data_IF_579701816560
#
_entry.id   IF_579701816560
#
_cell.length_a   1.000
_cell.length_b   1.000
_cell.length_c   1.000
_cell.angle_alpha   90.00
_cell.angle_beta   90.00
_cell.angle_gamma   90.00
#
_symmetry.space_group_name_H-M   'P 1'
#
loop_
_entity.id
_entity.type
_entity.pdbx_description
1 polymer ?
#
# COMPACT_ATOMS: atom_id res chain seq x y z
N UNK A 1 18.97 1.46 -7.13
CA UNK A 1 18.34 1.36 -5.69
C UNK A 1 17.47 2.64 -5.43
N UNK A 2 18.80 3.82 -4.81
CA UNK A 2 17.59 5.22 -4.99
C UNK A 2 17.26 6.17 -5.71
N UNK A 3 17.75 5.89 -6.56
CA UNK A 3 17.21 6.42 -7.90
C UNK A 3 15.56 5.90 -8.29
N UNK A 4 15.12 4.65 -8.47
CA UNK A 4 14.31 3.97 -8.46
C UNK A 4 13.22 4.39 -7.36
N UNK A 5 13.85 4.53 -6.43
CA UNK A 5 12.66 4.89 -4.56
C UNK A 5 12.27 6.45 -5.33
N UNK A 6 13.01 6.83 -5.82
CA UNK A 6 12.89 8.60 -5.70
C UNK A 6 12.02 8.41 -6.99
N UNK A 7 12.43 7.79 -8.10
CA UNK A 7 11.08 8.03 -8.83
C UNK A 7 9.77 7.41 -8.93
N UNK A 8 10.08 6.31 -8.23
CA UNK A 8 8.68 6.43 -7.30
C UNK A 8 7.63 6.97 -6.66
N UNK A 9 8.94 7.52 -5.39
CA UNK A 9 8.09 8.72 -4.80
C UNK A 9 7.99 10.04 -5.11
N UNK A 10 7.92 10.26 -6.75
CA UNK A 10 7.59 11.72 -7.56
C UNK A 10 6.10 11.02 -7.95
N UNK A 11 5.59 9.64 -8.11
CA UNK A 11 4.47 9.24 -8.71
C UNK A 11 3.46 9.30 -7.45
N UNK A 12 3.62 8.67 -6.41
CA UNK A 12 3.34 8.50 -5.25
C UNK A 12 1.57 9.33 -5.03
N UNK A 13 1.25 8.85 -4.85
CA UNK A 13 -0.29 9.32 -4.27
C UNK A 13 -0.49 8.86 -2.61
N UNK A 14 -1.57 9.41 -2.08
CA UNK A 14 -1.87 9.12 -0.56
C UNK A 14 -2.83 8.24 -0.68
N UNK A 15 -3.35 7.74 0.63
CA UNK A 15 -4.43 6.73 0.64
C UNK A 15 -5.63 6.78 -0.26
N UNK A 16 -6.01 8.52 0.17
CA UNK A 16 -7.18 8.83 -0.19
C UNK A 16 -7.38 9.04 -1.54
N UNK A 17 -6.07 9.54 -1.87
CA UNK A 17 -6.26 9.50 -3.48
C UNK A 17 -6.49 8.11 -4.13
N UNK A 18 -5.65 6.99 -3.86
CA UNK A 18 -5.07 5.45 -4.12
C UNK A 18 -6.85 4.99 -4.19
N UNK A 19 -7.55 5.27 -3.70
CA UNK A 19 -9.07 4.97 -2.93
C UNK A 19 -10.31 5.49 -3.55
N UNK A 20 -10.20 7.30 -4.16
CA UNK A 20 -10.78 7.65 -5.37
C UNK A 20 -10.44 7.26 -6.84
N UNK A 21 -8.88 7.16 -7.11
CA UNK A 21 -8.51 6.14 -8.23
C UNK A 21 -9.20 4.85 -8.40
N UNK A 22 -9.04 3.74 -7.43
CA UNK A 22 -9.91 2.73 -7.92
C UNK A 22 -10.94 2.65 -7.46
N UNK A 23 -12.04 3.77 -6.99
CA UNK A 23 -13.52 4.06 -7.13
C UNK A 23 -13.79 4.52 -8.87
N UNK A 24 -12.81 5.65 -9.28
CA UNK A 24 -12.88 6.15 -10.57
C UNK A 24 -13.10 4.78 -11.51
N UNK A 25 -11.77 4.26 -11.45
CA UNK A 25 -11.95 2.63 -12.17
C UNK A 25 -13.15 2.15 -12.55
N UNK A 26 -13.22 1.71 -11.12
CA UNK A 26 -14.42 0.90 -10.66
C UNK A 26 -15.69 1.66 -11.60
N UNK A 27 -16.00 2.64 -11.46
CA UNK A 27 -17.03 2.97 -12.48
C UNK A 27 -17.54 3.41 -13.51
N UNK A 28 -16.13 3.18 -14.36
CA UNK A 28 -16.02 2.76 -15.65
C UNK A 28 -15.32 1.47 -16.28
N UNK A 29 -15.83 0.39 -15.00
CA UNK A 29 -16.08 -0.98 -15.39
C UNK A 29 -14.63 -1.45 -15.31
N UNK A 30 -13.39 -0.66 -14.92
CA UNK A 30 -11.98 -1.36 -15.01
C UNK A 30 -10.96 -1.28 -13.50
N UNK A 31 -10.10 -2.51 -13.94
CA UNK A 31 -9.44 -2.32 -12.14
C UNK A 31 -8.37 -1.44 -12.68
N UNK A 32 -6.88 -1.59 -11.58
CA UNK A 32 -5.90 -0.88 -11.58
C UNK A 32 -4.72 -1.70 -12.41
N UNK A 33 -3.96 -1.55 -12.50
CA UNK A 33 -2.96 -2.17 -13.54
C UNK A 33 -3.59 -2.35 -15.49
N UNK A 34 -2.60 -3.38 -16.12
CA UNK A 34 -2.73 -3.22 -17.27
C UNK A 34 -3.57 -4.13 -18.12
N UNK A 35 -3.81 -5.32 -16.98
CA UNK A 35 -5.01 -6.53 -16.97
C UNK A 35 -6.25 -6.21 -16.62
N UNK A 36 -7.02 -6.04 -17.55
CA UNK A 36 -8.34 -5.39 -17.65
C UNK A 36 -9.57 -6.70 -18.15
N UNK A 37 -9.23 -7.47 -17.56
CA UNK A 37 -9.75 -8.93 -17.24
C UNK A 37 -11.28 -9.03 -16.18
N UNK A 38 -12.32 -8.94 -16.79
CA UNK A 38 -13.45 -9.12 -15.50
C UNK A 38 -13.08 -9.84 -14.25
N UNK A 39 -12.84 -10.70 -13.96
CA UNK A 39 -11.92 -11.81 -12.80
C UNK A 39 -11.28 -10.20 -11.99
N UNK A 40 -10.15 -9.44 -12.67
CA UNK A 40 -9.73 -8.07 -11.97
C UNK A 40 -10.80 -7.19 -11.39
N UNK A 41 -11.41 -7.19 -11.95
CA UNK A 41 -12.53 -6.12 -12.31
C UNK A 41 -13.33 -6.16 -11.16
N UNK A 42 -13.59 -7.69 -11.04
CA UNK A 42 -14.92 -8.16 -9.94
C UNK A 42 -13.89 -8.34 -8.39
N UNK A 43 -12.49 -8.58 -8.58
CA UNK A 43 -12.19 -8.91 -7.37
C UNK A 43 -12.10 -6.64 -6.77
N UNK A 44 -11.51 -6.49 -7.88
CA UNK A 44 -11.70 -4.77 -7.32
C UNK A 44 -12.79 -4.59 -6.41
N UNK A 45 -13.96 -4.11 -7.35
CA UNK A 45 -15.02 -4.08 -6.50
C UNK A 45 -14.95 -4.65 -5.74
N UNK A 46 -14.73 -6.61 -4.80
CA UNK A 46 -14.88 -6.95 -4.06
C UNK A 46 -14.15 -6.28 -2.64
N UNK A 47 -13.03 -5.51 -2.88
CA UNK A 47 -11.83 -5.35 -1.97
C UNK A 47 -12.33 -3.92 -1.65
N UNK A 48 -12.95 -2.79 -2.70
CA UNK A 48 -13.15 -1.56 -2.26
C UNK A 48 -14.15 -1.77 -1.47
N UNK A 49 -15.27 -2.62 -1.43
CA UNK A 49 -16.20 -2.40 -0.63
C UNK A 49 -15.46 -3.24 1.29
N UNK A 50 -14.90 -4.39 1.16
CA UNK A 50 -13.89 -4.52 2.03
C UNK A 50 -12.83 -3.29 2.60
N UNK A 51 -12.54 -2.73 1.82
CA UNK A 51 -11.28 -1.52 2.56
C UNK A 51 -12.64 -1.03 3.05
N UNK A 52 -13.54 -0.02 2.70
CA UNK A 52 -14.83 0.78 3.22
C UNK A 52 -15.18 0.29 4.42
N UNK A 53 -15.82 -0.80 4.42
CA UNK A 53 -15.84 -1.44 6.04
C UNK A 53 -14.77 -1.59 6.69
N UNK A 54 -13.35 -1.62 6.63
CA UNK A 54 -12.41 -1.61 7.10
C UNK A 54 -11.53 -0.33 7.59
N UNK A 55 -12.10 1.03 6.88
CA UNK A 55 -11.77 2.14 7.52
C UNK A 55 -13.10 2.66 8.55
N UNK A 56 -13.75 2.00 8.69
CA UNK A 56 -14.84 2.85 9.73
C UNK A 56 -14.89 1.51 10.69
N UNK A 57 -14.83 0.53 10.86
CA UNK A 57 -14.72 -0.60 11.72
C UNK A 57 -13.16 -0.79 12.54
N UNK A 58 -12.38 -0.29 11.98
CA UNK A 58 -10.65 -0.98 12.46
C UNK A 58 -10.44 0.24 13.81
N UNK A 59 -10.09 -0.55 14.24
CA UNK A 59 -9.77 1.07 15.63
C UNK A 59 -8.50 -0.03 16.01
N UNK A 60 -7.03 1.14 16.01
CA UNK A 60 -5.73 0.24 16.75
C UNK A 60 -5.74 0.22 17.99
N UNK A 61 -5.18 -1.15 18.84
CA UNK A 61 -5.29 -1.00 20.01
C UNK A 61 -3.96 -0.27 20.78
N UNK A 62 -4.47 -0.24 22.09
CA UNK A 62 -3.77 0.97 22.44
C UNK A 62 -2.46 0.80 22.43
N UNK A 63 -1.71 -0.84 23.07
CA UNK A 63 -0.39 -0.81 22.83
C UNK A 63 -0.08 -1.28 21.23
N UNK A 64 -0.75 -0.82 20.26
CA UNK A 64 -0.05 -0.66 18.85
C UNK A 64 -0.11 0.69 18.66
N UNK A 65 -0.35 1.26 19.55
CA UNK A 65 -0.35 2.99 19.29
C UNK A 65 0.46 3.50 20.08
N UNK A 66 1.19 3.00 21.30
CA UNK A 66 2.02 3.03 22.30
C UNK A 66 3.37 2.98 21.47
N UNK A 67 3.36 1.35 20.94
CA UNK A 67 4.58 1.16 19.92
C UNK A 67 5.21 2.38 18.57
N UNK A 68 3.56 2.52 18.15
CA UNK A 68 4.10 3.01 16.81
C UNK A 68 4.31 4.45 17.37
N UNK A 69 4.17 5.57 18.27
CA UNK A 69 4.25 6.41 19.11
C UNK A 69 5.96 6.84 19.41
N UNK A 70 6.51 5.94 19.40
CA UNK A 70 7.99 5.40 20.05
C UNK A 70 8.79 5.90 18.82
N UNK A 71 8.03 6.08 16.88
CA UNK A 71 8.70 6.15 16.06
C UNK A 71 9.41 8.02 16.11
N UNK A 72 10.38 8.02 16.62
CA UNK A 72 11.02 9.81 16.68
C UNK A 72 11.66 10.10 15.41
N UNK A 73 11.98 8.95 14.55
CA UNK A 73 12.68 9.18 13.06
C UNK A 73 11.52 9.50 11.79
N UNK A 74 11.68 10.79 11.13
CA UNK A 74 10.68 10.67 10.21
C UNK A 74 10.63 9.54 8.85
N UNK A 75 9.68 9.21 8.68
CA UNK A 75 10.10 7.85 7.40
C UNK A 75 8.80 7.97 6.65
N UNK A 76 9.02 7.76 5.68
CA UNK A 76 8.36 7.51 4.32
C UNK A 76 7.77 5.87 4.66
N UNK A 77 6.24 5.37 4.70
CA UNK A 77 6.27 3.93 3.79
C UNK A 77 5.59 4.03 2.86
N UNK A 78 6.75 3.80 1.86
CA UNK A 78 5.75 3.72 0.64
C UNK A 78 5.18 2.18 0.16
N UNK A 79 4.09 1.67 -0.18
CA UNK A 79 3.42 0.84 -0.57
C UNK A 79 3.29 0.40 -1.97
N UNK A 80 3.81 -0.71 -2.59
CA UNK A 80 3.38 -1.25 -4.13
C UNK A 80 2.17 -1.90 -4.00
N UNK A 81 1.06 -1.83 -4.24
CA UNK A 81 -0.37 -2.12 -4.34
C UNK A 81 -1.42 -2.17 -5.73
N UNK A 82 -2.19 -3.15 -5.48
CA UNK A 82 -3.16 -2.62 -6.50
C UNK A 82 -4.62 -2.77 -6.28
N UNK A 83 -5.90 -2.38 -6.77
CA UNK A 83 -6.84 -2.65 -6.43
C UNK A 83 -7.37 -4.16 -6.66
N UNK A 84 -7.41 -4.68 -7.08
CA UNK A 84 -7.51 -5.80 -6.92
C UNK A 84 -7.01 -7.46 -6.52
N UNK A 85 -5.88 -6.38 -5.42
CA UNK A 85 -5.11 -7.36 -4.57
C UNK A 85 -6.09 -7.65 -3.32
N UNK A 86 -6.41 -8.97 -2.58
CA UNK A 86 -7.20 -9.40 -1.98
C UNK A 86 -6.43 -8.90 -0.56
N UNK A 87 -5.38 -9.31 -0.47
CA UNK A 87 -4.27 -8.70 0.74
C UNK A 87 -3.90 -7.77 0.68
N UNK A 88 -4.05 -6.76 0.07
CA UNK A 88 -3.99 -4.93 0.05
C UNK A 88 -5.12 -4.75 0.62
N UNK A 89 -6.61 -4.98 0.06
CA UNK A 89 -7.81 -4.97 0.45
C UNK A 89 -7.59 -4.83 2.34
N UNK A 90 -7.01 -5.99 2.95
CA UNK A 90 -7.18 -5.99 4.53
C UNK A 90 -5.81 -5.52 5.11
N UNK A 91 -4.57 -5.73 4.45
CA UNK A 91 -3.86 -4.75 5.26
C UNK A 91 -3.25 -3.16 5.29
N UNK A 92 -4.18 -2.60 3.89
CA UNK A 92 -3.65 -1.42 3.51
C UNK A 92 -4.38 -0.25 4.52
N UNK A 93 -6.31 -0.15 4.87
CA UNK A 93 -6.46 0.46 5.75
C UNK A 93 -5.73 0.21 7.05
N UNK A 94 -5.56 -0.93 7.67
CA UNK A 94 -4.91 -1.14 8.76
C UNK A 94 -3.24 -0.04 8.67
N UNK A 95 -2.85 -0.08 7.91
CA UNK A 95 -1.39 0.63 7.95
C UNK A 95 -1.69 1.77 7.78
N UNK A 96 -2.54 2.48 6.85
CA UNK A 96 -2.80 3.76 6.99
C UNK A 96 -3.10 3.93 8.51
N UNK A 97 -4.39 3.83 9.32
CA UNK A 97 -4.72 4.10 10.43
C UNK A 97 -3.52 3.71 11.17
N UNK A 98 -2.73 3.02 11.36
CA UNK A 98 -0.96 3.07 11.67
C UNK A 98 -0.38 4.00 11.66
N UNK A 99 -0.13 4.75 10.35
CA UNK A 99 0.71 5.52 9.86
C UNK A 99 0.11 7.20 10.85
N UNK A 100 -1.49 7.05 10.61
CA UNK A 100 -2.18 8.25 11.10
C UNK A 100 -1.84 8.22 12.60
N UNK A 101 -1.59 7.55 13.60
CA UNK A 101 -1.25 7.31 14.80
C UNK A 101 0.25 8.48 15.60
N UNK A 102 0.94 8.54 14.10
CA UNK A 102 2.37 9.20 14.08
C UNK A 102 2.74 10.22 13.33
N UNK A 103 2.86 11.52 13.15
CA UNK A 103 2.99 12.44 12.41
C UNK A 103 4.42 12.50 11.69
N UNK A 104 5.18 11.80 12.43
CA UNK A 104 6.59 11.38 11.67
C UNK A 104 6.66 10.30 10.72
N UNK A 105 5.29 9.43 10.07
CA UNK A 105 5.37 8.17 9.45
C UNK A 105 4.09 9.37 8.32
N UNK A 106 4.67 8.78 6.81
CA UNK A 106 4.27 9.03 6.02
C UNK A 106 3.99 8.34 4.61
N UNK A 107 2.88 8.14 4.78
CA UNK A 107 2.51 7.00 3.82
C UNK A 107 2.35 7.05 2.43
N UNK A 108 2.95 6.48 1.43
CA UNK A 108 3.20 6.53 0.19
C UNK A 108 2.36 5.69 -0.81
N UNK A 109 1.97 5.64 -1.68
CA UNK A 109 1.58 4.47 -2.34
C UNK A 109 1.68 4.83 -3.66
N UNK A 110 1.84 3.73 -3.92
CA UNK A 110 2.11 3.31 -5.90
C UNK A 110 1.61 1.91 -6.78
N UNK A 111 1.56 2.10 -7.38
CA UNK A 111 0.49 1.02 -8.45
C UNK A 111 1.82 0.17 -8.67
N UNK A 112 1.97 -1.12 -8.31
CA UNK A 112 2.82 -1.89 -8.49
C UNK A 112 2.69 -2.45 -10.35
N UNK A 113 2.28 -2.54 -11.13
CA UNK A 113 1.96 -3.05 -12.12
C UNK A 113 2.89 -1.19 -13.00
N UNK A 114 2.61 -0.28 -12.46
CA UNK A 114 3.48 0.98 -13.40
C UNK A 114 5.09 0.82 -12.60
N UNK A 115 5.04 0.29 -11.54
CA UNK A 115 6.41 0.14 -11.00
C UNK A 115 7.04 -0.80 -10.59
N UNK A 116 7.32 -1.72 -11.72
CA UNK A 116 8.21 -3.22 -11.79
C UNK A 116 9.28 -3.12 -11.40
N UNK A 117 10.24 -2.06 -11.78
CA UNK A 117 11.63 -1.65 -12.06
C UNK A 117 11.86 -1.74 -10.21
N UNK A 118 10.75 -0.61 -9.23
CA UNK A 118 10.86 -1.15 -7.76
C UNK A 118 10.37 -2.26 -7.28
N UNK A 119 9.45 -3.52 -7.73
CA UNK A 119 9.08 -4.06 -7.34
C UNK A 119 10.03 -5.70 -7.58
N UNK A 120 10.96 -5.40 -8.39
CA UNK A 120 11.49 -6.41 -8.70
C UNK A 120 13.22 -5.85 -7.90
N UNK A 121 13.02 -4.87 -7.07
CA UNK A 121 14.05 -4.68 -6.05
C UNK A 121 13.60 -5.37 -4.62
N UNK A 122 12.38 -6.10 -4.96
CA UNK A 122 11.89 -6.48 -3.63
C UNK A 122 11.00 -7.26 -3.23
N UNK A 123 11.26 -8.09 -4.21
CA UNK A 123 10.80 -9.35 -4.65
C UNK A 123 10.74 -10.32 -3.23
N UNK A 124 9.30 -10.93 -3.17
CA UNK A 124 8.86 -11.80 -1.99
C UNK A 124 9.37 -13.02 -2.36
N UNK A 125 10.35 -14.34 -2.08
CA UNK A 125 11.00 -15.28 -2.21
C UNK A 125 10.69 -15.88 -4.02
N UNK A 126 11.53 -14.59 -4.72
CA UNK A 126 11.56 -14.61 -5.69
C UNK A 126 9.85 -14.06 -6.64
N UNK A 127 8.68 -13.51 -6.00
CA UNK A 127 7.98 -13.03 -6.73
C UNK A 127 7.48 -11.96 -6.44
N UNK A 128 6.65 -11.42 -7.30
CA UNK A 128 5.71 -9.68 -7.40
C UNK A 128 4.87 -9.85 -6.27
N UNK A 129 5.20 -10.07 -4.84
CA UNK A 129 3.75 -9.83 -4.23
C UNK A 129 3.80 -8.77 -3.83
N UNK A 130 2.58 -8.54 -3.20
CA UNK A 130 1.78 -7.51 -3.01
C UNK A 130 0.30 -7.51 -1.94
N UNK A 131 0.15 -7.05 -1.02
CA UNK A 131 1.19 -5.09 -0.49
C UNK A 131 2.24 -5.77 -0.21
N UNK A 132 3.39 -4.29 -0.82
CA UNK A 132 4.87 -4.79 0.10
C UNK A 132 4.80 -3.30 0.09
N UNK A 133 5.42 -3.32 1.77
CA UNK A 133 5.80 -2.11 2.21
C UNK A 133 7.17 -1.84 2.14
N UNK A 134 7.76 -0.67 2.26
CA UNK A 134 9.26 -0.25 1.96
C UNK A 134 9.28 1.05 2.95
N UNK A 135 9.58 1.12 4.09
CA UNK A 135 10.10 1.87 4.97
C UNK A 135 11.26 2.57 4.74
N UNK A 136 11.15 3.87 4.74
CA UNK A 136 12.21 4.53 4.11
C UNK A 136 12.68 5.61 5.32
N UNK A 137 13.96 5.65 5.43
CA UNK A 137 14.05 7.36 6.23
C UNK A 137 13.93 8.06 5.32
N UNK A 138 14.44 9.67 5.84
CA UNK A 138 14.63 11.03 5.19
C UNK A 138 15.72 10.92 3.87
N UNK A 139 16.43 10.19 3.69
CA UNK A 139 17.63 9.99 2.74
C UNK A 139 17.34 8.77 1.67
N UNK A 140 15.88 8.80 1.95
CA UNK A 140 15.28 7.51 1.14
C UNK A 140 16.54 5.83 1.06
N UNK A 141 17.00 5.25 2.06
CA UNK A 141 18.06 4.55 2.51
C UNK A 141 16.70 3.69 3.29
N UNK A 142 16.31 2.13 2.98
CA UNK A 142 15.58 1.49 3.56
C UNK A 142 15.65 0.92 4.74
N UNK A 143 15.00 1.48 5.50
CA UNK A 143 14.97 0.47 6.86
C UNK A 143 14.51 -1.21 7.34
N UNK A 144 13.36 -1.21 6.79
CA UNK A 144 12.70 -2.30 6.85
C UNK A 144 11.71 -2.73 5.45
N UNK A 145 11.29 -3.90 5.32
CA UNK A 145 9.62 -4.22 4.26
C UNK A 145 8.94 -5.08 4.71
N UNK A 146 7.85 -5.02 4.67
CA UNK A 146 6.77 -5.94 4.92
C UNK A 146 6.25 -6.40 3.74
N UNK A 147 5.39 -7.66 3.77
CA UNK A 147 4.90 -8.51 2.66
C UNK A 147 3.82 -8.87 3.28
N UNK A 148 2.56 -8.79 2.83
CA UNK A 148 1.28 -9.96 3.28
C UNK A 148 1.74 -11.31 3.20
N UNK A 149 1.55 -11.51 4.09
CA UNK A 149 1.45 -13.24 4.37
C UNK A 149 0.23 -13.37 3.96
N UNK A 150 0.51 -14.10 2.42
CA UNK A 150 -0.54 -14.69 1.92
C UNK A 150 -0.78 -15.91 2.55
N UNK A 151 -1.58 -16.49 3.33
CA UNK A 151 -2.31 -17.40 3.78
C UNK A 151 -2.15 -18.80 2.86
N UNK A 152 -1.33 -19.27 2.61
CA UNK A 152 -0.96 -20.68 2.42
C UNK A 152 -1.60 -21.73 3.33
#
# INVERSE_FOLDING_TARGET
>A
MKKIIQQSLEQAISYQDYKILVSDLLARGKSTGPDQSEALTNYSLLNDKRMKRLDRTIKILKQTKEVIQQVKQKQTWLILTEGWCGDAAQNLPVINKMAEENNNIDLKIVLRDDHLELMDLFLTHGARAIPKLIALDQEQNVLYTYEGQGLR
#
